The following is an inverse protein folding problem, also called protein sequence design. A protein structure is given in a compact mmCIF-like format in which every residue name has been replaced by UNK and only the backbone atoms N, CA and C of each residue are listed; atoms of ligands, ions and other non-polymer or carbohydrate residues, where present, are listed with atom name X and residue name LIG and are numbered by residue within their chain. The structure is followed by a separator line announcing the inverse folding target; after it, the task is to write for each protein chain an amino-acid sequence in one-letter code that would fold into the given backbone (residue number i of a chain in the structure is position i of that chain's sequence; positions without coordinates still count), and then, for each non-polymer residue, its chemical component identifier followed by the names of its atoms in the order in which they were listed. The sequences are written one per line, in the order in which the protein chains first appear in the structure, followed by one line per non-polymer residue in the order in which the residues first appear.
data_IF_787075164386
#
_entry.id   IF_787075164386
#
_cell.length_a   1.000
_cell.length_b   1.000
_cell.length_c   1.000
_cell.angle_alpha   90.00
_cell.angle_beta   90.00
_cell.angle_gamma   90.00
#
_symmetry.space_group_name_H-M   'P 1'
#
loop_
_entity.id
_entity.type
_entity.pdbx_description
1 polymer ?
#
# COMPACT_ATOMS: atom_id res chain seq x y z
N UNK A 1 -52.84 -14.74 -32.97
CA UNK A 1 -51.57 -14.16 -33.48
C UNK A 1 -50.83 -13.88 -32.42
N UNK A 2 -49.54 -14.72 -31.86
CA UNK A 2 -48.83 -15.06 -31.35
C UNK A 2 -47.49 -13.98 -31.19
N UNK A 3 -47.77 -12.80 -31.02
CA UNK A 3 -46.22 -12.04 -30.72
C UNK A 3 -44.86 -12.37 -30.00
N UNK A 4 -44.59 -12.68 -30.43
CA UNK A 4 -42.63 -12.90 -30.12
C UNK A 4 -42.12 -11.73 -29.58
N UNK A 5 -41.53 -12.03 -28.37
CA UNK A 5 -41.38 -10.29 -27.59
C UNK A 5 -39.34 -10.59 -28.30
N UNK A 6 -39.42 -9.99 -29.55
CA UNK A 6 -37.88 -9.40 -29.44
C UNK A 6 -37.45 -8.65 -28.62
N UNK A 7 -36.27 -9.51 -27.89
CA UNK A 7 -35.36 -8.97 -27.19
C UNK A 7 -34.48 -8.29 -27.06
N UNK A 8 -33.96 -8.30 -29.01
CA UNK A 8 -32.99 -6.96 -29.23
C UNK A 8 -33.96 -5.52 -29.35
N UNK A 9 -34.96 -5.55 -29.50
CA UNK A 9 -35.71 -4.56 -29.65
C UNK A 9 -35.78 -3.79 -28.30
N UNK A 10 -36.13 -4.61 -26.99
CA UNK A 10 -36.62 -4.47 -26.14
C UNK A 10 -34.98 -3.84 -25.17
N UNK A 11 -33.84 -4.58 -25.91
CA UNK A 11 -32.52 -4.33 -25.24
C UNK A 11 -31.91 -2.23 -25.88
N UNK A 12 -32.41 -2.31 -26.83
CA UNK A 12 -32.56 -0.80 -27.66
C UNK A 12 -33.10 0.11 -26.97
N UNK A 13 -34.39 -0.33 -26.69
CA UNK A 13 -35.58 0.85 -25.94
C UNK A 13 -34.49 0.93 -24.55
N UNK A 14 -34.13 -0.42 -23.13
CA UNK A 14 -33.98 0.14 -22.37
C UNK A 14 -32.31 0.76 -22.47
N UNK A 15 -31.66 0.83 -23.67
CA UNK A 15 -30.69 1.55 -24.10
C UNK A 15 -31.07 3.10 -24.06
N UNK A 16 -31.99 3.20 -24.64
CA UNK A 16 -32.48 4.88 -25.22
C UNK A 16 -33.52 5.21 -24.20
N UNK A 17 -34.08 4.55 -23.24
CA UNK A 17 -34.33 4.77 -21.88
C UNK A 17 -33.08 5.49 -20.75
N UNK A 18 -31.94 5.09 -21.42
CA UNK A 18 -30.79 5.76 -20.21
C UNK A 18 -30.34 7.26 -20.91
N UNK A 19 -30.87 7.01 -22.56
CA UNK A 19 -29.99 8.27 -22.70
C UNK A 19 -31.40 9.86 -22.16
N UNK A 20 -31.36 9.92 -21.13
CA UNK A 20 -31.78 10.94 -20.30
C UNK A 20 -31.46 12.12 -21.31
N UNK A 21 -31.08 12.43 -22.45
CA UNK A 21 -30.44 13.26 -23.51
C UNK A 21 -31.96 14.03 -23.92
N UNK A 22 -33.25 13.85 -24.07
CA UNK A 22 -34.18 14.19 -25.09
C UNK A 22 -35.29 14.97 -23.85
N UNK A 23 -34.52 15.12 -22.30
CA UNK A 23 -35.63 15.83 -21.47
C UNK A 23 -35.43 17.36 -21.84
N UNK A 24 -34.67 17.81 -22.07
CA UNK A 24 -34.54 19.38 -22.44
C UNK A 24 -34.77 19.67 -23.64
N UNK A 25 -35.78 19.72 -24.41
CA UNK A 25 -36.85 20.28 -25.29
C UNK A 25 -37.97 20.66 -25.13
N UNK A 26 -38.07 22.04 -24.59
CA UNK A 26 -39.67 22.24 -24.41
C UNK A 26 -40.50 21.89 -25.88
N UNK A 27 -41.93 21.80 -26.37
CA UNK A 27 -42.67 21.48 -27.29
C UNK A 27 -42.36 22.74 -27.76
N UNK A 28 -41.79 22.86 -28.95
CA UNK A 28 -42.10 23.74 -30.21
C UNK A 28 -42.95 24.14 -30.16
N UNK A 29 -43.53 25.48 -30.25
CA UNK A 29 -44.25 26.12 -30.30
C UNK A 29 -45.31 26.00 -32.28
N UNK A 30 -46.90 25.37 -32.55
CA UNK A 30 -46.88 25.03 -34.32
C UNK A 30 -46.30 25.89 -35.10
N UNK A 31 -45.46 25.18 -35.92
CA UNK A 31 -44.28 25.94 -36.67
C UNK A 31 -45.56 26.80 -37.97
N UNK A 32 -45.29 27.52 -37.51
CA UNK A 32 -45.21 28.72 -39.03
C UNK A 32 -44.49 27.89 -40.21
N UNK A 33 -45.11 28.65 -41.47
CA UNK A 33 -44.46 27.66 -42.64
C UNK A 33 -43.14 28.90 -42.76
N UNK A 34 -42.24 27.89 -43.03
CA UNK A 34 -40.61 28.52 -42.98
C UNK A 34 -40.52 29.35 -44.33
N UNK A 35 -40.84 30.47 -44.27
CA UNK A 35 -40.47 31.75 -45.17
C UNK A 35 -39.64 32.31 -45.40
N UNK A 36 -39.19 32.01 -47.22
CA UNK A 36 -37.52 32.96 -47.16
C UNK A 36 -38.18 33.91 -47.21
N UNK A 37 -37.56 34.84 -46.71
CA UNK A 37 -37.56 36.19 -46.59
C UNK A 37 -36.75 36.40 -47.91
N UNK A 38 -37.46 37.13 -48.66
CA UNK A 38 -36.54 37.53 -50.62
C UNK A 38 -37.54 36.89 -51.50
N UNK A 39 -37.51 38.15 -52.44
CA UNK A 39 -38.07 38.24 -53.79
C UNK A 39 -36.40 38.04 -54.31
N UNK A 40 -36.86 37.08 -55.46
CA UNK A 40 -35.71 36.78 -56.65
C UNK A 40 -34.99 38.44 -57.48
N UNK A 41 -34.08 38.57 -57.27
CA UNK A 41 -33.97 40.01 -57.73
C UNK A 41 -33.87 39.93 -59.07
N UNK A 42 -34.23 38.57 -60.17
CA UNK A 42 -34.19 39.06 -61.63
C UNK A 42 -35.73 39.37 -62.12
N UNK A 43 -36.45 38.81 -61.05
CA UNK A 43 -37.99 38.43 -61.34
C UNK A 43 -39.31 39.12 -60.49
N UNK A 44 -38.23 39.17 -59.63
CA UNK A 44 -39.54 40.33 -58.73
C UNK A 44 -40.70 38.96 -57.78
N UNK A 45 -40.46 37.49 -57.73
CA UNK A 45 -41.07 36.92 -57.15
C UNK A 45 -41.03 35.96 -55.99
N UNK A 46 -41.73 35.46 -55.47
CA UNK A 46 -41.15 34.73 -54.05
C UNK A 46 -40.35 33.71 -54.24
N UNK A 47 -39.10 33.31 -53.57
CA UNK A 47 -38.52 32.15 -53.24
C UNK A 47 -38.37 30.84 -52.44
N UNK A 48 -39.61 30.61 -53.17
CA UNK A 48 -40.48 28.97 -53.18
C UNK A 48 -39.57 27.89 -53.23
N UNK A 49 -38.34 27.93 -53.97
CA UNK A 49 -37.97 26.81 -54.14
C UNK A 49 -36.74 26.81 -53.94
N UNK A 50 -36.02 25.57 -53.51
CA UNK A 50 -34.78 25.28 -53.55
C UNK A 50 -33.83 24.38 -54.41
N UNK A 51 -33.01 25.10 -55.15
CA UNK A 51 -32.10 24.14 -55.91
C UNK A 51 -30.92 23.93 -55.16
N UNK A 52 -30.67 22.56 -55.30
CA UNK A 52 -30.29 21.28 -54.42
C UNK A 52 -28.70 21.17 -55.46
N UNK A 53 -27.98 21.50 -56.88
CA UNK A 53 -27.25 21.86 -57.38
C UNK A 53 -26.07 23.20 -56.97
N UNK A 54 -27.30 24.23 -57.04
CA UNK A 54 -26.20 25.58 -56.92
C UNK A 54 -26.90 25.99 -55.23
N UNK A 55 -27.19 25.12 -54.54
CA UNK A 55 -27.69 25.26 -52.99
C UNK A 55 -28.05 26.37 -52.46
N UNK A 56 -29.31 27.30 -53.42
CA UNK A 56 -29.69 28.79 -53.53
C UNK A 56 -30.97 28.34 -53.42
N UNK A 57 -31.76 29.31 -52.34
CA UNK A 57 -33.35 29.38 -52.88
C UNK A 57 -33.60 29.83 -54.23
N UNK A 58 -34.62 29.53 -55.25
CA UNK A 58 -34.79 30.17 -56.73
C UNK A 58 -36.43 30.55 -56.74
N UNK A 59 -37.30 31.52 -57.64
CA UNK A 59 -38.33 31.19 -57.24
C UNK A 59 -38.81 30.45 -58.69
N UNK A 60 -40.37 30.22 -58.81
CA UNK A 60 -40.75 29.50 -59.92
C UNK A 60 -39.88 29.87 -61.45
N UNK A 61 -40.47 30.95 -61.46
CA UNK A 61 -39.49 31.31 -62.95
C UNK A 61 -37.83 31.31 -62.94
N UNK A 62 -37.12 31.40 -62.07
CA UNK A 62 -35.84 30.70 -62.42
C UNK A 62 -36.06 29.02 -62.60
N UNK A 63 -36.79 28.60 -61.99
CA UNK A 63 -36.50 27.03 -62.53
C UNK A 63 -36.94 26.50 -63.57
N UNK A 64 -37.49 27.40 -64.31
CA UNK A 64 -38.05 27.65 -65.90
C UNK A 64 -37.07 27.83 -66.93
N UNK A 65 -35.92 28.73 -65.84
CA UNK A 65 -34.93 29.04 -66.86
C UNK A 65 -33.93 27.92 -67.55
N UNK A 66 -33.02 27.67 -68.60
CA UNK A 66 -31.91 27.55 -68.95
C UNK A 66 -30.60 27.14 -67.76
N UNK A 67 -30.73 28.37 -66.78
CA UNK A 67 -29.86 27.94 -65.53
C UNK A 67 -30.43 26.95 -64.57
N UNK A 68 -31.42 26.74 -64.39
CA UNK A 68 -32.37 25.53 -63.34
C UNK A 68 -33.21 24.34 -63.58
N UNK A 69 -33.10 24.68 -65.01
CA UNK A 69 -34.20 23.62 -65.68
C UNK A 69 -34.20 22.69 -65.56
N UNK A 70 -32.87 21.86 -65.72
CA UNK A 70 -32.30 20.31 -65.43
C UNK A 70 -31.59 20.38 -63.79
N UNK A 71 -31.41 20.99 -63.03
CA UNK A 71 -31.24 20.72 -61.78
C UNK A 71 -32.65 20.07 -61.15
N UNK A 72 -32.02 19.62 -59.65
CA UNK A 72 -33.29 18.88 -58.59
C UNK A 72 -33.64 20.17 -57.63
N UNK A 73 -35.00 20.65 -57.58
CA UNK A 73 -35.38 21.46 -57.24
C UNK A 73 -36.35 20.82 -56.33
N UNK A 74 -36.57 21.18 -55.03
CA UNK A 74 -37.74 21.30 -54.13
C UNK A 74 -38.13 22.59 -53.30
N UNK A 75 -39.01 21.98 -52.77
CA UNK A 75 -40.18 23.24 -51.92
C UNK A 75 -39.60 23.77 -50.67
N UNK A 76 -38.83 24.94 -50.48
CA UNK A 76 -37.84 25.60 -49.34
C UNK A 76 -38.54 24.60 -47.83
N UNK A 77 -39.78 24.75 -47.70
CA UNK A 77 -40.54 23.59 -46.35
C UNK A 77 -40.14 22.59 -46.42
N UNK A 78 -39.96 21.81 -47.32
CA UNK A 78 -39.51 20.54 -47.16
C UNK A 78 -38.22 20.84 -47.03
N UNK A 79 -37.22 20.72 -47.72
CA UNK A 79 -35.78 20.72 -47.35
C UNK A 79 -35.38 21.42 -45.99
N UNK A 80 -36.33 22.69 -45.48
CA UNK A 80 -35.94 23.03 -44.13
C UNK A 80 -36.27 22.08 -43.05
N UNK A 81 -37.19 21.47 -43.77
CA UNK A 81 -37.60 20.24 -42.56
C UNK A 81 -36.67 19.12 -42.62
N UNK A 82 -35.74 18.62 -43.56
CA UNK A 82 -35.11 18.00 -44.01
C UNK A 82 -33.64 18.15 -43.43
N UNK A 83 -33.00 19.37 -43.58
CA UNK A 83 -32.10 20.10 -42.89
C UNK A 83 -32.72 19.94 -41.25
N UNK A 84 -33.21 20.11 -40.96
CA UNK A 84 -34.02 20.09 -39.26
C UNK A 84 -33.70 18.71 -38.99
N UNK A 85 -34.33 18.03 -39.91
CA UNK A 85 -34.15 16.22 -39.42
C UNK A 85 -33.01 16.02 -39.43
N UNK A 86 -31.65 16.47 -40.51
CA UNK A 86 -30.17 16.22 -40.23
C UNK A 86 -29.51 16.82 -38.82
N UNK A 87 -30.22 18.05 -38.83
CA UNK A 87 -29.44 18.97 -37.46
C UNK A 87 -29.79 17.89 -36.23
N UNK A 88 -30.69 17.60 -36.33
CA UNK A 88 -31.49 16.63 -34.98
C UNK A 88 -31.31 15.30 -34.35
N UNK A 89 -30.20 14.59 -35.92
CA UNK A 89 -29.35 13.91 -35.51
C UNK A 89 -28.25 13.94 -35.30
N UNK A 90 -27.48 15.20 -35.82
CA UNK A 90 -26.36 15.26 -35.15
C UNK A 90 -26.28 16.14 -33.92
N UNK A 91 -26.95 16.50 -33.26
CA UNK A 91 -27.60 16.93 -31.67
C UNK A 91 -27.52 15.88 -31.11
N UNK A 92 -28.42 14.46 -31.49
CA UNK A 92 -28.42 13.11 -30.46
C UNK A 92 -27.10 12.27 -30.19
N UNK A 93 -26.49 12.86 -31.74
CA UNK A 93 -25.16 12.01 -31.74
C UNK A 93 -23.89 12.76 -31.07
N UNK A 94 -23.83 13.99 -30.67
CA UNK A 94 -23.15 14.81 -29.99
C UNK A 94 -23.52 15.03 -28.57
N UNK A 95 -25.13 14.66 -28.13
CA UNK A 95 -25.23 14.18 -26.44
C UNK A 95 -24.71 13.38 -26.09
N UNK A 96 -25.18 12.45 -26.96
CA UNK A 96 -24.16 10.80 -26.70
C UNK A 96 -22.98 10.92 -26.12
N UNK A 97 -21.96 11.24 -27.30
CA UNK A 97 -20.78 11.42 -27.07
C UNK A 97 -20.68 11.97 -26.16
N UNK A 98 -21.05 13.48 -25.62
CA UNK A 98 -20.93 14.03 -24.25
C UNK A 98 -21.20 13.25 -23.15
N UNK A 99 -22.51 12.57 -22.91
CA UNK A 99 -22.51 11.58 -22.36
C UNK A 99 -21.45 10.69 -21.87
N UNK A 100 -20.84 9.99 -23.01
CA UNK A 100 -20.06 8.89 -22.90
C UNK A 100 -18.18 9.50 -22.09
N UNK A 101 -18.31 10.72 -22.55
CA UNK A 101 -16.96 11.55 -22.18
C UNK A 101 -17.15 11.65 -20.71
N UNK A 102 -18.47 12.31 -20.20
CA UNK A 102 -18.77 12.44 -18.61
C UNK A 102 -18.66 10.55 -18.13
N UNK A 103 -18.92 9.46 -18.46
CA UNK A 103 -18.74 8.40 -18.08
C UNK A 103 -17.27 8.04 -17.95
N UNK A 104 -16.46 8.21 -18.77
CA UNK A 104 -15.15 7.91 -18.86
C UNK A 104 -14.50 8.60 -17.76
N UNK A 105 -15.15 9.98 -17.93
CA UNK A 105 -14.27 11.04 -16.73
C UNK A 105 -14.48 10.26 -15.03
N UNK A 106 -15.75 9.56 -14.99
CA UNK A 106 -16.01 9.51 -13.99
C UNK A 106 -15.29 8.28 -13.71
N UNK A 107 -15.46 7.24 -14.39
CA UNK A 107 -14.65 6.04 -14.13
C UNK A 107 -13.26 6.58 -13.91
N UNK A 108 -12.04 7.39 -14.50
CA UNK A 108 -10.98 7.63 -14.07
C UNK A 108 -10.78 8.34 -13.07
N UNK A 109 -11.77 9.33 -12.96
CA UNK A 109 -11.41 9.58 -11.46
C UNK A 109 -11.80 8.99 -9.87
N UNK A 110 -12.29 7.89 -10.35
CA UNK A 110 -12.59 6.92 -9.34
C UNK A 110 -11.07 6.20 -9.39
N UNK A 111 -10.79 5.68 -10.59
CA UNK A 111 -9.46 5.08 -10.50
C UNK A 111 -8.30 5.52 -9.81
N UNK A 112 -8.31 7.30 -10.16
CA UNK A 112 -7.15 7.83 -9.68
C UNK A 112 -7.26 7.93 -8.11
N UNK A 113 -8.98 7.87 -7.31
CA UNK A 113 -8.52 7.71 -6.05
C UNK A 113 -8.53 6.43 -5.48
N UNK A 114 -8.62 5.50 -6.18
CA UNK A 114 -8.20 4.19 -6.09
C UNK A 114 -7.04 3.81 -5.87
N UNK A 115 -5.64 4.29 -7.07
CA UNK A 115 -4.76 4.30 -7.41
C UNK A 115 -3.88 4.88 -6.15
N UNK A 116 -4.39 6.08 -5.34
CA UNK A 116 -4.03 6.93 -4.52
C UNK A 116 -4.28 6.11 -2.94
N UNK A 117 -5.86 5.43 -2.94
CA UNK A 117 -6.02 4.51 -1.41
C UNK A 117 -4.29 3.53 -1.68
N UNK A 118 -4.73 2.74 -2.41
CA UNK A 118 -3.62 1.32 -3.02
C UNK A 118 -1.83 1.97 -2.51
N UNK A 119 -1.94 3.09 -2.52
CA UNK A 119 -0.33 3.49 -2.73
C UNK A 119 -0.26 4.05 -1.25
N UNK A 120 -1.45 4.20 -0.74
CA UNK A 120 -1.40 4.92 0.93
C UNK A 120 -1.41 3.32 1.33
N UNK A 121 -2.09 2.47 1.60
CA UNK A 121 -2.57 0.82 2.28
C UNK A 121 -0.88 0.48 2.09
N UNK A 122 -0.46 0.40 0.92
CA UNK A 122 0.84 -0.05 0.30
C UNK A 122 1.69 0.70 1.37
N UNK A 123 1.77 1.83 1.69
CA UNK A 123 3.15 2.35 2.07
C UNK A 123 2.98 1.90 3.87
N UNK A 124 1.47 1.95 4.37
CA UNK A 124 1.43 1.56 5.72
C UNK A 124 2.01 0.50 6.15
N UNK A 125 1.51 -0.38 5.42
CA UNK A 125 2.09 -1.79 5.26
C UNK A 125 3.73 -1.96 5.17
N UNK A 126 4.04 -1.22 4.41
CA UNK A 126 5.80 -1.14 4.39
C UNK A 126 6.44 -0.86 5.38
N UNK A 127 5.62 0.20 6.13
CA UNK A 127 5.77 0.76 7.37
C UNK A 127 5.95 -0.02 8.55
N UNK A 128 4.50 -0.66 8.70
CA UNK A 128 4.59 -1.90 9.27
C UNK A 128 5.75 -2.89 9.35
N UNK A 129 5.51 -3.58 8.31
CA UNK A 129 6.35 -4.45 7.79
C UNK A 129 7.83 -4.11 8.76
N UNK A 130 8.60 -3.20 7.86
CA UNK A 130 10.05 -2.70 8.25
C UNK A 130 9.99 -2.49 10.04
N UNK A 131 8.83 -2.30 10.60
CA UNK A 131 8.89 -1.62 11.95
C UNK A 131 8.98 -2.77 12.70
N UNK A 132 7.98 -3.77 12.24
CA UNK A 132 8.08 -5.18 13.35
C UNK A 132 9.45 -5.86 13.09
N UNK A 133 10.41 -6.14 11.80
CA UNK A 133 11.60 -6.34 11.59
C UNK A 133 12.30 -5.52 12.79
N UNK A 134 12.05 -4.47 12.73
CA UNK A 134 13.18 -3.55 13.44
C UNK A 134 12.93 -3.58 14.84
N UNK A 135 11.51 -3.48 15.45
CA UNK A 135 11.62 -4.24 16.73
C UNK A 135 12.07 -5.45 16.77
N UNK A 136 11.40 -6.43 16.53
CA UNK A 136 12.15 -7.85 16.35
C UNK A 136 13.74 -7.61 17.18
N UNK A 137 14.34 -6.97 16.16
CA UNK A 137 15.76 -6.94 16.19
C UNK A 137 16.03 -6.12 17.18
N UNK A 138 15.55 -4.89 17.92
CA UNK A 138 15.70 -4.58 19.13
C UNK A 138 15.52 -5.09 20.40
N UNK A 139 14.49 -6.08 20.50
CA UNK A 139 13.57 -7.09 21.75
C UNK A 139 15.23 -7.98 21.85
N UNK A 140 15.54 -8.65 20.50
CA UNK A 140 16.44 -9.77 20.04
C UNK A 140 17.76 -9.19 20.80
N UNK A 141 18.21 -8.07 20.66
CA UNK A 141 19.62 -7.40 20.60
C UNK A 141 19.52 -7.05 22.31
N UNK A 142 18.47 -6.81 22.67
CA UNK A 142 18.29 -6.33 24.54
C UNK A 142 18.31 -7.93 25.14
N UNK A 143 17.47 -8.78 24.45
CA UNK A 143 17.30 -10.14 25.55
C UNK A 143 18.81 -10.80 25.10
N UNK A 144 19.63 -10.67 24.22
CA UNK A 144 21.24 -11.41 24.27
C UNK A 144 21.85 -10.51 25.39
N UNK A 145 21.73 -9.21 25.15
CA UNK A 145 22.77 -8.56 26.22
C UNK A 145 22.08 -9.13 27.66
N UNK A 146 21.22 -8.82 28.41
CA UNK A 146 20.22 -9.41 29.51
C UNK A 146 21.07 -10.78 30.17
N UNK A 147 20.87 -12.05 28.83
CA UNK A 147 21.43 -13.16 29.25
C UNK A 147 23.07 -13.40 29.38
N UNK A 148 23.64 -11.80 28.70
CA UNK A 148 25.43 -11.96 28.78
C UNK A 148 25.58 -11.54 30.04
N UNK A 149 24.60 -10.41 30.93
CA UNK A 149 25.18 -9.91 31.52
C UNK A 149 24.58 -10.79 32.96
N UNK A 150 23.59 -11.97 33.24
CA UNK A 150 23.16 -12.77 33.57
C UNK A 150 24.29 -13.89 33.94
N UNK A 151 24.71 -14.30 32.92
CA UNK A 151 26.14 -15.53 32.74
C UNK A 151 27.17 -14.54 33.20
N UNK A 152 27.73 -13.15 33.15
CA UNK A 152 28.93 -12.89 33.92
C UNK A 152 28.80 -12.65 35.54
N UNK A 153 27.13 -12.20 36.17
CA UNK A 153 26.99 -12.06 37.34
C UNK A 153 27.24 -13.78 37.79
N UNK A 154 26.65 -14.87 36.99
CA UNK A 154 26.44 -16.28 37.57
C UNK A 154 28.05 -16.29 37.80
N UNK A 155 28.73 -16.46 37.22
CA UNK A 155 30.60 -16.47 37.12
C UNK A 155 30.85 -15.61 37.95
N UNK A 156 30.64 -14.52 38.25
CA UNK A 156 31.34 -13.74 39.03
C UNK A 156 30.89 -14.53 40.60
N UNK A 157 29.82 -14.60 40.82
CA UNK A 157 29.13 -15.20 42.01
C UNK A 157 29.88 -16.68 42.19
N UNK A 158 29.91 -17.39 41.33
CA UNK A 158 30.62 -18.52 41.85
C UNK A 158 32.08 -18.30 42.09
N UNK A 159 33.17 -17.36 41.35
CA UNK A 159 34.35 -17.09 41.95
C UNK A 159 34.27 -16.55 43.49
N UNK A 160 33.21 -15.68 43.40
CA UNK A 160 33.44 -14.54 44.93
C UNK A 160 33.28 -15.86 45.99
N UNK A 161 32.51 -16.97 45.84
CA UNK A 161 32.00 -17.99 46.62
C UNK A 161 33.40 -18.70 46.85
N UNK A 162 33.82 -19.08 46.01
CA UNK A 162 35.09 -19.80 46.07
C UNK A 162 36.22 -18.97 46.64
N UNK A 163 36.26 -17.90 46.31
CA UNK A 163 37.66 -16.85 47.24
C UNK A 163 37.10 -16.46 48.70
N UNK A 164 35.77 -16.39 49.18
CA UNK A 164 35.47 -16.47 50.36
C UNK A 164 35.83 -18.20 50.97
N UNK A 165 35.76 -19.23 50.49
CA UNK A 165 36.17 -20.32 50.51
C UNK A 165 37.99 -20.45 51.14
N UNK A 166 38.85 -19.88 50.25
CA UNK A 166 40.08 -19.82 49.68
C UNK A 166 40.51 -19.30 51.02
N UNK A 167 40.01 -18.18 51.10
CA UNK A 167 40.60 -17.17 52.45
C UNK A 167 40.25 -17.84 53.91
N UNK A 168 38.71 -18.20 53.62
CA UNK A 168 38.72 -19.42 55.39
C UNK A 168 39.75 -20.22 55.49
N UNK A 169 39.55 -21.24 54.64
CA UNK A 169 40.71 -22.28 54.51
C UNK A 169 42.39 -21.52 54.76
N UNK A 170 42.60 -20.31 54.30
CA UNK A 170 44.23 -19.93 54.21
C UNK A 170 44.06 -19.44 56.30
N UNK A 171 43.00 -18.68 56.72
CA UNK A 171 42.85 -18.43 58.28
C UNK A 171 43.02 -19.78 58.57
N UNK A 172 42.82 -21.14 58.68
CA UNK A 172 42.85 -22.03 59.30
C UNK A 172 43.94 -22.17 59.36
N UNK A 173 45.17 -22.62 58.32
CA UNK A 173 46.42 -22.62 57.81
C UNK A 173 47.43 -21.37 58.57
N UNK A 174 46.89 -20.37 58.76
CA UNK A 174 48.00 -19.43 58.86
C UNK A 174 47.73 -19.67 60.83
N UNK A 175 46.59 -19.61 61.65
CA UNK A 175 46.26 -19.84 62.57
C UNK A 175 46.91 -21.06 63.15
N UNK A 176 47.10 -22.27 62.25
CA UNK A 176 48.12 -23.51 62.43
C UNK A 176 49.43 -23.26 62.49
N UNK A 177 49.64 -22.50 61.61
CA UNK A 177 51.15 -22.11 61.20
C UNK A 177 51.63 -21.33 62.70
N UNK A 178 50.65 -20.36 63.14
CA UNK A 178 51.10 -19.33 64.35
C UNK A 178 51.03 -20.59 65.66
N UNK A 179 50.17 -21.21 65.54
CA UNK A 179 50.16 -22.22 67.08
C UNK A 179 51.47 -23.29 67.03
N UNK A 180 52.22 -23.69 66.03
CA UNK A 180 52.88 -24.38 66.16
C UNK A 180 54.39 -23.60 65.94
N UNK A 181 54.56 -22.19 65.34
CA UNK A 181 55.18 -21.03 65.67
C UNK A 181 55.52 -20.74 67.32
N UNK A 182 54.17 -20.88 67.82
CA UNK A 182 54.41 -20.05 69.60
C UNK A 182 54.40 -21.51 70.48
N UNK A 183 54.40 -22.50 69.40
CA UNK A 183 54.81 -23.72 70.83
C UNK A 183 56.77 -23.90 70.03
N UNK A 184 57.07 -23.40 69.17
CA UNK A 184 58.46 -23.62 68.59
C UNK A 184 59.02 -22.97 69.44
N UNK A 185 58.40 -21.31 70.04
CA UNK A 185 59.30 -20.31 71.07
C UNK A 185 58.82 -20.68 72.25
N UNK A 186 57.90 -20.85 72.90
CA UNK A 186 57.70 -21.25 74.35
C UNK A 186 58.71 -22.44 74.81
N UNK A 187 60.16 -22.07 74.98
CA UNK A 187 61.01 -22.35 76.57
C UNK A 187 60.95 -23.83 75.72
N UNK A 188 62.22 -24.84 75.31
CA UNK A 188 61.93 -25.92 75.01
C UNK A 188 62.66 -26.81 75.85
N UNK A 189 62.04 -27.73 76.80
CA UNK A 189 61.80 -28.63 77.43
C UNK A 189 61.70 -30.14 76.42
N UNK A 190 62.58 -31.54 76.24
CA UNK A 190 62.18 -32.39 75.33
C UNK A 190 60.77 -32.65 75.44
N UNK A 191 60.20 -32.44 77.08
CA UNK A 191 58.37 -33.51 77.09
C UNK A 191 58.16 -32.22 76.32
N UNK A 192 57.73 -31.11 76.32
CA UNK A 192 56.99 -30.60 75.20
C UNK A 192 56.60 -30.22 74.16
N UNK A 193 58.12 -30.26 73.59
CA UNK A 193 58.27 -30.33 72.20
C UNK A 193 58.02 -32.05 71.50
N UNK A 194 57.88 -33.15 72.44
CA UNK A 194 57.75 -34.46 72.19
C UNK A 194 56.20 -34.92 71.82
N UNK A 195 55.49 -33.99 73.32
CA UNK A 195 54.18 -34.24 73.15
C UNK A 195 53.11 -33.27 71.95
N UNK A 196 53.86 -32.10 71.28
CA UNK A 196 53.78 -30.76 70.71
C UNK A 196 53.97 -31.95 69.46
N UNK A 197 55.00 -32.82 68.69
CA UNK A 197 55.67 -33.38 68.43
C UNK A 197 54.41 -34.81 67.56
N UNK A 198 53.81 -35.05 68.68
CA UNK A 198 52.91 -36.54 68.82
C UNK A 198 51.60 -36.14 68.31
N UNK A 199 51.21 -35.02 68.41
CA UNK A 199 49.97 -34.28 68.19
C UNK A 199 49.76 -33.75 66.78
N UNK A 200 49.72 -34.37 65.87
CA UNK A 200 49.08 -33.78 64.60
C UNK A 200 48.21 -32.94 64.14
N UNK A 201 48.71 -31.74 63.82
CA UNK A 201 47.64 -30.98 63.45
C UNK A 201 47.52 -31.14 62.03
N UNK A 202 46.34 -31.91 61.98
CA UNK A 202 45.29 -32.22 59.98
C UNK A 202 44.86 -30.98 60.08
N UNK A 203 45.51 -30.04 59.01
CA UNK A 203 44.90 -29.19 58.14
C UNK A 203 45.15 -29.91 56.84
N UNK A 204 44.49 -30.73 56.37
CA UNK A 204 43.90 -31.58 54.77
C UNK A 204 43.33 -30.05 53.96
N UNK A 205 44.17 -29.85 53.39
CA UNK A 205 43.71 -28.61 52.23
C UNK A 205 43.09 -29.49 50.55
N UNK A 206 41.90 -29.13 50.54
CA UNK A 206 41.47 -29.51 49.56
C UNK A 206 40.76 -28.16 48.57
N UNK A 207 41.33 -27.13 48.08
CA UNK A 207 41.33 -25.88 47.28
C UNK A 207 41.52 -26.06 46.43
N UNK A 208 40.71 -26.00 45.06
CA UNK A 208 41.16 -25.69 43.60
C UNK A 208 40.34 -24.66 42.91
N UNK A 209 41.21 -24.16 42.07
CA UNK A 209 40.35 -23.09 41.48
C UNK A 209 39.07 -23.26 40.49
N UNK A 210 38.20 -22.66 40.78
CA UNK A 210 36.93 -22.68 39.46
C UNK A 210 37.14 -22.61 38.20
N UNK A 211 36.76 -23.51 37.58
CA UNK A 211 37.15 -23.60 36.43
C UNK A 211 35.93 -22.70 35.28
N UNK A 212 36.02 -21.79 35.20
CA UNK A 212 35.62 -20.64 34.23
C UNK A 212 35.59 -20.44 32.69
N UNK A 213 34.43 -20.85 32.00
CA UNK A 213 34.17 -21.15 30.51
C UNK A 213 35.49 -19.95 29.94
N UNK A 214 36.48 -20.26 29.34
CA UNK A 214 37.38 -19.06 28.68
C UNK A 214 37.14 -17.98 27.74
N UNK A 215 35.58 -18.36 27.10
CA UNK A 215 35.46 -17.56 26.34
C UNK A 215 33.82 -17.80 26.26
N UNK A 216 33.05 -16.45 26.26
CA UNK A 216 31.33 -16.79 26.16
C UNK A 216 30.68 -17.11 24.85
N UNK A 217 31.68 -18.31 24.46
CA UNK A 217 31.44 -19.27 23.11
C UNK A 217 29.70 -19.54 22.54
N UNK A 218 28.85 -18.90 23.47
CA UNK A 218 27.64 -19.33 23.07
C UNK A 218 26.77 -17.96 22.52
N UNK A 219 27.96 -16.76 22.11
CA UNK A 219 27.56 -15.60 22.07
C UNK A 219 28.62 -15.06 20.83
N UNK A 220 29.51 -16.26 20.43
CA UNK A 220 30.26 -15.66 19.25
C UNK A 220 29.93 -16.63 17.72
N UNK A 221 28.90 -16.88 17.43
CA UNK A 221 28.40 -17.39 16.56
C UNK A 221 28.00 -16.30 15.29
N UNK A 222 27.84 -16.85 14.04
CA UNK A 222 27.17 -16.27 12.91
C UNK A 222 26.13 -15.41 13.60
N UNK A 223 25.59 -14.59 14.09
CA UNK A 223 24.80 -13.72 14.73
C UNK A 223 23.88 -13.24 13.65
N UNK A 224 24.59 -12.60 12.86
CA UNK A 224 23.70 -12.02 11.72
C UNK A 224 22.95 -13.31 10.68
N UNK A 225 23.58 -14.38 10.90
CA UNK A 225 22.33 -15.40 9.68
C UNK A 225 21.53 -15.85 11.13
N UNK A 226 21.54 -15.97 12.45
CA UNK A 226 20.91 -16.97 13.16
C UNK A 226 19.44 -15.80 13.46
N UNK A 227 20.08 -14.39 13.53
CA UNK A 227 18.43 -13.19 13.56
C UNK A 227 18.06 -13.20 12.24
N UNK A 228 18.46 -13.31 11.13
CA UNK A 228 18.33 -13.49 9.98
C UNK A 228 17.27 -14.37 9.31
N UNK A 229 17.32 -16.06 9.93
CA UNK A 229 16.60 -16.73 10.25
C UNK A 229 15.26 -16.41 10.90
N UNK A 230 15.38 -16.08 12.08
CA UNK A 230 14.69 -15.84 12.76
C UNK A 230 13.86 -14.24 12.48
N UNK A 231 14.27 -13.80 11.78
CA UNK A 231 13.43 -12.70 11.06
C UNK A 231 12.41 -12.82 9.99
N UNK A 232 13.00 -13.94 9.20
CA UNK A 232 11.94 -14.54 8.47
C UNK A 232 10.10 -14.84 8.91
N UNK A 233 10.04 -15.17 10.23
CA UNK A 233 9.28 -15.87 10.71
C UNK A 233 8.31 -14.36 11.20
N UNK A 234 9.02 -13.48 11.66
CA UNK A 234 8.25 -12.33 12.29
C UNK A 234 7.23 -11.68 11.25
N UNK A 235 7.36 -11.41 9.87
CA UNK A 235 6.24 -11.30 9.28
C UNK A 235 5.11 -12.13 8.85
N UNK A 236 5.09 -13.30 9.03
CA UNK A 236 4.39 -14.56 8.71
C UNK A 236 3.37 -15.37 9.96
N UNK A 237 3.44 -14.38 11.40
CA UNK A 237 3.05 -14.64 12.25
C UNK A 237 1.61 -13.81 12.69
#
# INVERSE_FOLDING_TARGET
MSFTKNYLVKNLVDKLSEFDCLKTCKPPAPAKPAKTDGKCERHHEELKLYCHTDRKPICVVCRESRDHRLHDVAPVPEVVEDMKGGLKLRLIKLNWQKSMCGRVKATDEQAKADVKLKKQALKEKIEDDVGALVQFLLDEKDRLLERLESEEAATIALIDENLKLVESEAAKVDKAIAEIQNQLSEVANFESISKAYSSPSHVNLTVQAVNCPPDFTEFTGPFQLILWKKMMHVLHT
#
